data_IF_130199276472
#
_entry.id   IF_130199276472
#
_cell.length_a   1.000
_cell.length_b   1.000
_cell.length_c   1.000
_cell.angle_alpha   90.00
_cell.angle_beta   90.00
_cell.angle_gamma   90.00
#
_symmetry.space_group_name_H-M   'P 1'
#
loop_
_entity.id
_entity.type
_entity.pdbx_description
1 polymer ?
#
# COMPACT_ATOMS: atom_id res chain seq x y z
N UNK A 1 -8.84 25.67 0.66
CA UNK A 1 -8.62 24.19 1.49
C UNK A 1 -8.99 23.77 0.76
N UNK A 2 -8.42 22.75 0.18
CA UNK A 2 -8.70 21.06 -1.01
C UNK A 2 -8.05 19.98 -0.26
N UNK A 3 -8.92 19.21 0.65
CA UNK A 3 -8.87 18.36 1.51
C UNK A 3 -8.56 17.16 0.61
N UNK A 4 -8.65 16.93 -0.09
CA UNK A 4 -8.64 16.38 -1.70
C UNK A 4 -7.52 14.90 -1.83
N UNK A 5 -6.59 15.18 -1.26
CA UNK A 5 -5.40 14.19 -1.40
C UNK A 5 -4.24 13.34 -0.26
N UNK A 6 -5.36 12.62 0.66
CA UNK A 6 -4.69 11.88 1.43
C UNK A 6 -4.75 10.51 1.05
N UNK A 7 -3.54 10.09 0.74
CA UNK A 7 -3.78 8.54 0.27
C UNK A 7 -4.11 7.33 1.00
N UNK A 8 -5.27 7.70 1.44
CA UNK A 8 -5.98 6.72 2.07
C UNK A 8 -6.15 5.32 1.47
N UNK A 9 -4.99 4.41 1.42
CA UNK A 9 -5.91 3.29 1.05
C UNK A 9 -6.55 2.41 1.71
N UNK A 10 -8.03 2.54 1.43
CA UNK A 10 -9.22 1.77 1.59
C UNK A 10 -8.87 0.73 0.46
N UNK A 11 -8.92 -0.61 0.97
CA UNK A 11 -9.27 -1.77 0.52
C UNK A 11 -9.89 -2.80 1.48
N UNK A 12 -11.23 -3.09 1.18
CA UNK A 12 -12.28 -4.24 1.06
C UNK A 12 -12.68 -4.60 -0.20
N UNK A 13 -11.73 -6.06 -0.60
CA UNK A 13 -11.81 -6.73 -1.78
C UNK A 13 -13.53 -7.02 -1.95
N UNK A 14 -14.16 -6.20 -3.18
CA UNK A 14 -15.55 -6.54 -3.42
C UNK A 14 -15.56 -5.32 -5.14
N UNK A 15 -15.35 -5.65 -5.49
CA UNK A 15 -15.64 -5.07 -7.12
C UNK A 15 -15.86 -3.48 -7.33
N UNK A 16 -15.03 -2.55 -7.60
CA UNK A 16 -15.22 -1.84 -8.53
C UNK A 16 -14.15 -0.96 -8.63
N UNK A 17 -13.14 -0.45 -9.92
CA UNK A 17 -12.41 0.22 -9.90
C UNK A 17 -13.09 1.52 -9.85
N UNK A 18 -12.55 2.57 -9.30
CA UNK A 18 -12.90 3.89 -9.62
C UNK A 18 -11.83 4.77 -10.16
N UNK A 19 -11.64 4.71 -11.32
CA UNK A 19 -10.55 4.98 -12.43
C UNK A 19 -11.37 7.26 -12.21
N UNK A 20 -10.81 8.16 -11.86
CA UNK A 20 -9.75 8.93 -13.10
C UNK A 20 -9.84 10.24 -12.07
N UNK A 21 -8.80 10.47 -13.03
CA UNK A 21 -8.42 12.52 -13.32
C UNK A 21 -7.02 12.35 -13.42
N UNK A 22 -6.78 12.30 -14.92
CA UNK A 22 -6.46 12.31 -15.97
C UNK A 22 -6.61 13.74 -16.45
N UNK A 23 -5.65 14.75 -16.03
CA UNK A 23 -6.31 15.82 -16.77
C UNK A 23 -4.58 16.08 -18.03
N UNK A 24 -5.14 16.32 -19.24
CA UNK A 24 -4.02 15.78 -20.23
C UNK A 24 -3.82 17.84 -20.36
N UNK A 25 -2.68 18.26 -21.00
CA UNK A 25 -2.45 19.26 -21.68
C UNK A 25 -3.05 19.42 -23.40
N UNK A 26 -3.23 20.33 -23.65
CA UNK A 26 -3.79 19.87 -25.07
C UNK A 26 -2.08 20.46 -25.88
N UNK A 27 -1.50 20.55 -26.94
CA UNK A 27 -1.40 21.05 -28.29
C UNK A 27 -0.04 21.49 -28.92
N UNK A 28 0.65 20.63 -29.48
CA UNK A 28 1.15 20.99 -30.31
C UNK A 28 1.08 20.41 -32.09
N UNK A 29 1.12 20.88 -33.15
CA UNK A 29 0.39 20.08 -34.25
C UNK A 29 1.74 20.25 -35.06
N UNK A 30 2.28 19.11 -35.67
CA UNK A 30 2.95 18.67 -37.07
C UNK A 30 2.12 17.39 -37.88
N UNK A 31 2.23 18.36 -38.97
CA UNK A 31 1.65 17.21 -40.18
C UNK A 31 2.63 16.27 -40.69
N UNK A 32 1.93 15.25 -41.62
CA UNK A 32 3.21 14.37 -41.49
C UNK A 32 2.60 14.28 -43.45
N UNK A 33 3.82 14.51 -44.20
CA UNK A 33 3.67 14.26 -45.93
C UNK A 33 3.51 12.37 -46.35
N UNK A 34 3.53 12.07 -46.93
CA UNK A 34 3.21 10.84 -47.97
C UNK A 34 4.07 10.81 -48.82
N UNK A 35 4.49 9.21 -48.68
CA UNK A 35 4.88 8.99 -50.46
C UNK A 35 5.01 6.95 -50.37
N UNK A 36 4.00 7.19 -51.55
CA UNK A 36 3.91 5.73 -51.83
C UNK A 36 4.85 4.93 -52.90
N UNK A 37 4.38 3.53 -52.78
CA UNK A 37 5.47 2.62 -53.43
C UNK A 37 5.07 1.52 -53.10
N UNK A 38 5.21 0.69 -54.00
CA UNK A 38 3.94 -0.40 -54.36
C UNK A 38 3.83 -1.78 -54.37
N UNK A 39 2.58 -2.35 -54.64
CA UNK A 39 2.13 -3.79 -54.25
C UNK A 39 2.86 -4.87 -55.41
N UNK A 40 3.31 -5.95 -54.90
CA UNK A 40 3.72 -7.40 -55.30
C UNK A 40 3.10 -8.61 -54.36
N UNK A 41 2.16 -9.09 -54.97
CA UNK A 41 1.44 -10.38 -54.69
C UNK A 41 2.72 -11.56 -54.71
N UNK A 42 2.50 -12.48 -54.13
CA UNK A 42 2.87 -14.27 -54.41
C UNK A 42 3.58 -14.92 -53.17
N UNK A 43 3.09 -15.82 -52.93
CA UNK A 43 3.04 -16.65 -51.79
C UNK A 43 4.34 -17.52 -51.77
N UNK A 44 5.48 -17.56 -51.13
CA UNK A 44 5.94 -19.21 -50.69
C UNK A 44 5.78 -19.72 -49.09
N UNK A 45 5.15 -20.28 -48.85
CA UNK A 45 4.97 -21.50 -47.49
C UNK A 45 6.18 -21.83 -46.91
N UNK A 46 6.93 -21.41 -45.52
CA UNK A 46 7.86 -21.85 -44.88
C UNK A 46 7.63 -21.64 -43.25
N UNK A 47 7.04 -22.83 -43.13
CA UNK A 47 6.69 -22.56 -41.57
C UNK A 47 8.03 -23.45 -40.82
N UNK A 48 8.27 -21.96 -39.97
CA UNK A 48 9.34 -22.08 -38.96
C UNK A 48 8.41 -22.18 -38.05
N UNK A 49 8.31 -22.68 -37.11
CA UNK A 49 7.68 -23.53 -35.94
C UNK A 49 8.35 -22.71 -34.55
N UNK A 50 8.00 -21.40 -34.04
CA UNK A 50 8.57 -21.20 -33.39
C UNK A 50 7.39 -21.80 -32.14
N UNK A 51 8.91 -22.17 -31.00
CA UNK A 51 8.18 -22.90 -29.80
C UNK A 51 7.04 -21.87 -28.84
N UNK A 52 6.04 -22.02 -29.03
CA UNK A 52 5.03 -21.73 -27.93
C UNK A 52 4.88 -20.95 -27.22
N UNK A 53 4.11 -20.08 -27.50
CA UNK A 53 3.20 -19.11 -27.03
C UNK A 53 2.18 -20.05 -25.79
N UNK A 54 3.09 -20.40 -24.92
CA UNK A 54 2.44 -21.89 -23.76
C UNK A 54 2.00 -20.15 -23.15
N UNK A 55 0.37 -19.84 -22.83
CA UNK A 55 -0.59 -19.16 -21.95
C UNK A 55 0.33 -19.76 -20.67
N UNK A 56 0.34 -18.82 -19.74
CA UNK A 56 1.31 -19.35 -18.50
C UNK A 56 0.20 -19.28 -17.40
N UNK A 57 -0.02 -20.66 -17.36
CA UNK A 57 -0.63 -21.83 -16.94
C UNK A 57 -1.43 -20.87 -15.26
N UNK A 58 -2.50 -20.75 -15.14
CA UNK A 58 -3.30 -19.90 -14.21
C UNK A 58 -2.39 -21.05 -13.41
N UNK A 59 -1.04 -19.79 -12.31
CA UNK A 59 -0.55 -20.18 -10.92
C UNK A 59 -2.03 -20.46 -10.33
N UNK A 60 -1.82 -22.01 -9.83
CA UNK A 60 -2.79 -22.77 -8.60
C UNK A 60 -3.24 -21.35 -7.61
N UNK A 61 -4.53 -20.96 -7.64
CA UNK A 61 -4.72 -19.86 -6.45
C UNK A 61 -4.07 -20.05 -5.00
N UNK A 62 -2.84 -19.47 -5.01
CA UNK A 62 -2.34 -19.37 -3.41
C UNK A 62 -3.08 -18.25 -3.02
N UNK A 63 -3.03 -19.00 -1.77
CA UNK A 63 -3.64 -17.92 -0.87
C UNK A 63 -4.09 -16.92 -0.65
N UNK A 64 -5.29 -16.12 -0.51
CA UNK A 64 -5.27 -14.71 -0.39
C UNK A 64 -4.09 -13.88 -0.77
N UNK A 65 -3.27 -13.17 -1.28
CA UNK A 65 -2.12 -13.26 -1.25
C UNK A 65 -1.96 -11.74 0.02
N UNK A 66 -1.36 -12.05 1.61
CA UNK A 66 -1.43 -11.42 1.91
C UNK A 66 -1.22 -9.49 1.43
N UNK A 67 -2.03 -8.95 1.55
CA UNK A 67 -1.80 -7.97 0.86
C UNK A 67 -0.78 -6.82 1.53
N UNK A 68 0.14 -6.44 1.06
CA UNK A 68 1.60 -5.47 2.11
C UNK A 68 1.09 -4.33 1.42
N UNK A 69 1.17 -3.20 2.05
CA UNK A 69 1.21 -2.02 2.12
C UNK A 69 2.84 -1.50 3.17
N UNK A 70 3.35 -0.33 2.63
CA UNK A 70 4.66 0.09 3.12
C UNK A 70 4.79 1.98 2.94
N UNK A 71 6.02 2.08 3.82
CA UNK A 71 6.18 3.57 3.68
C UNK A 71 7.41 3.90 3.85
N UNK A 72 8.20 4.09 2.99
CA UNK A 72 9.86 4.61 3.62
C UNK A 72 10.74 5.96 3.01
N UNK A 73 11.70 6.16 3.74
CA UNK A 73 12.36 7.94 3.21
C UNK A 73 11.88 8.51 3.73
N UNK A 74 11.59 9.97 2.94
CA UNK A 74 11.55 11.43 3.00
C UNK A 74 9.69 11.74 2.29
N UNK A 75 8.72 10.32 2.79
CA UNK A 75 7.27 10.05 1.66
C UNK A 75 7.24 8.98 0.78
N UNK A 76 7.79 8.26 0.79
CA UNK A 76 7.57 7.30 -0.56
C UNK A 76 6.60 6.11 0.16
N UNK A 77 5.37 5.85 -0.56
CA UNK A 77 4.81 5.00 -0.48
C UNK A 77 4.65 3.85 -1.01
N UNK A 78 4.07 2.37 -1.12
CA UNK A 78 3.50 1.64 -1.84
C UNK A 78 2.16 1.24 -1.32
N UNK A 79 1.07 1.39 -2.41
CA UNK A 79 -0.35 0.44 -2.07
C UNK A 79 -0.58 -0.92 -1.50
N UNK A 80 -1.37 -2.05 -1.17
CA UNK A 80 -1.81 -3.10 -1.33
C UNK A 80 -1.50 -3.91 -2.37
N UNK A 81 -1.93 -2.79 -3.63
CA UNK A 81 -1.89 -3.40 -5.34
C UNK A 81 -0.70 -2.89 -5.86
N UNK A 82 0.51 -2.60 -4.94
CA UNK A 82 1.93 -2.26 -5.36
C UNK A 82 1.55 -0.79 -6.16
N UNK A 83 1.02 0.00 -6.27
CA UNK A 83 0.98 1.54 -6.65
C UNK A 83 1.85 2.14 -6.13
N UNK A 84 2.67 3.21 -6.41
CA UNK A 84 4.05 3.62 -5.85
C UNK A 84 3.68 5.14 -5.90
N UNK A 85 3.66 5.72 -5.04
CA UNK A 85 3.40 7.50 -5.13
C UNK A 85 4.30 8.42 -3.26
N UNK A 86 4.55 9.51 -4.22
CA UNK A 86 4.87 10.59 -3.22
C UNK A 86 4.26 11.08 -2.64
N UNK A 87 4.14 11.30 -1.29
CA UNK A 87 3.46 12.55 -0.78
C UNK A 87 4.18 12.87 0.38
N UNK A 88 4.07 14.48 0.72
CA UNK A 88 5.44 15.11 1.53
C UNK A 88 4.52 15.89 2.56
N UNK A 89 3.06 14.98 3.04
CA UNK A 89 2.46 15.62 4.30
C UNK A 89 3.16 15.29 5.56
N UNK A 90 3.09 16.10 6.58
CA UNK A 90 3.30 16.19 7.81
C UNK A 90 2.11 16.22 8.70
N UNK A 91 0.91 16.27 8.69
CA UNK A 91 -0.12 16.24 9.42
C UNK A 91 -0.34 14.63 9.40
N UNK A 92 -1.31 14.23 10.57
CA UNK A 92 -1.37 12.97 10.55
C UNK A 92 -2.24 12.21 10.02
N UNK A 93 -2.22 10.77 9.17
CA UNK A 93 -2.85 10.61 8.39
C UNK A 93 -3.04 8.96 8.48
N UNK A 94 -4.62 8.91 8.03
CA UNK A 94 -4.78 7.48 8.25
C UNK A 94 -3.92 6.65 6.86
N UNK A 95 -2.93 5.39 7.09
CA UNK A 95 -2.11 4.97 6.34
C UNK A 95 -3.23 3.65 5.90
N UNK A 96 -3.69 2.91 6.27
CA UNK A 96 -4.73 1.78 6.23
C UNK A 96 -5.66 1.93 7.34
N UNK A 97 -7.16 1.29 6.96
CA UNK A 97 -7.96 1.08 7.96
C UNK A 97 -9.30 0.21 7.03
N UNK A 98 -9.82 -0.47 7.72
CA UNK A 98 -11.34 -0.86 6.95
C UNK A 98 -12.08 -0.11 6.79
N UNK A 99 -12.96 -0.56 5.48
CA UNK A 99 -13.79 0.69 5.01
C UNK A 99 -14.93 -0.06 4.22
N UNK A 100 -15.60 -0.43 4.94
CA UNK A 100 -17.24 -0.95 5.10
C UNK A 100 -17.84 -0.07 6.30
N UNK A 101 -17.46 0.13 7.50
CA UNK A 101 -17.77 0.67 9.03
C UNK A 101 -18.18 1.75 9.65
N UNK A 102 -19.08 2.05 10.30
CA UNK A 102 -18.55 3.40 10.21
C UNK A 102 -17.69 3.83 11.88
N UNK A 103 -17.38 2.53 11.93
CA UNK A 103 -16.67 2.30 13.23
C UNK A 103 -15.51 1.70 12.35
N UNK A 104 -14.13 1.86 12.54
CA UNK A 104 -13.35 0.80 11.32
C UNK A 104 -12.52 0.08 12.54
N UNK A 105 -12.92 -1.87 12.53
CA UNK A 105 -12.50 -2.80 13.16
C UNK A 105 -10.70 -2.53 13.44
N UNK A 106 -10.07 -1.83 12.19
CA UNK A 106 -8.99 -1.54 12.73
C UNK A 106 -8.05 -0.34 12.22
N UNK A 107 -7.51 0.57 12.23
CA UNK A 107 -7.09 1.69 12.14
C UNK A 107 -5.31 1.80 12.22
N UNK A 108 -4.36 2.04 11.04
CA UNK A 108 -3.01 2.64 11.15
C UNK A 108 -2.64 4.06 10.46
N UNK A 109 -2.77 4.53 11.49
CA UNK A 109 -2.43 6.16 11.76
C UNK A 109 -0.86 6.54 12.03
N UNK A 110 -0.59 7.35 11.11
CA UNK A 110 0.97 8.10 11.28
C UNK A 110 1.46 9.41 10.70
N UNK A 111 1.99 10.00 11.12
CA UNK A 111 2.34 11.31 11.22
C UNK A 111 3.80 11.67 10.96
N UNK A 112 4.52 12.39 9.76
CA UNK A 112 6.13 12.58 9.45
C UNK A 112 5.85 14.22 10.34
N UNK A 113 7.10 14.23 10.70
CA UNK A 113 8.23 15.09 11.04
C UNK A 113 8.83 16.27 10.09
N UNK A 114 9.06 17.19 10.33
CA UNK A 114 9.54 18.25 8.84
C UNK A 114 11.06 17.69 8.47
N UNK A 115 11.00 16.95 9.08
CA UNK A 115 12.54 16.23 8.63
C UNK A 115 11.94 14.85 7.63
N UNK A 116 11.11 14.79 6.99
CA UNK A 116 10.78 13.92 6.82
C UNK A 116 10.31 12.22 7.62
N UNK A 117 11.02 11.99 8.56
CA UNK A 117 10.92 11.07 9.29
C UNK A 117 9.46 10.75 9.87
N UNK A 118 9.10 9.37 9.94
CA UNK A 118 8.22 8.56 10.85
C UNK A 118 8.24 9.50 12.52
N UNK A 119 7.21 10.14 12.98
CA UNK A 119 7.38 10.67 14.41
C UNK A 119 6.39 10.41 15.25
N UNK A 120 5.50 9.97 14.74
CA UNK A 120 4.22 9.06 15.37
C UNK A 120 3.75 8.13 14.53
N UNK A 121 3.57 6.91 15.29
CA UNK A 121 2.15 5.79 14.49
C UNK A 121 1.03 5.59 15.71
N UNK A 122 -0.28 5.52 15.16
CA UNK A 122 -1.23 5.02 16.15
C UNK A 122 -2.08 3.86 15.40
N UNK A 123 -1.27 3.01 16.25
CA UNK A 123 -2.67 1.55 15.65
C UNK A 123 -3.54 1.23 16.20
N UNK A 124 -5.07 1.09 16.16
CA UNK A 124 -6.06 1.11 16.85
C UNK A 124 -6.85 -0.14 16.57
N UNK A 125 -7.21 -1.10 17.12
CA UNK A 125 -7.77 -2.48 16.95
C UNK A 125 -8.70 -2.67 18.03
N UNK A 126 -10.18 -2.72 17.81
CA UNK A 126 -10.87 -2.62 18.73
C UNK A 126 -11.02 -1.29 19.61
N UNK A 127 -10.74 -2.08 20.87
CA UNK A 127 -10.57 -1.42 22.92
C UNK A 127 -8.85 -0.85 22.63
N UNK A 128 -7.94 -1.58 21.87
CA UNK A 128 -6.99 -1.18 22.16
C UNK A 128 -6.31 -0.89 21.25
N UNK A 129 -5.45 0.73 21.55
CA UNK A 129 -4.55 1.81 21.22
C UNK A 129 -3.32 1.47 21.49
N UNK A 130 -2.20 1.43 20.27
CA UNK A 130 -0.90 1.42 20.71
C UNK A 130 -0.64 2.38 19.81
N UNK A 131 0.46 3.35 21.17
CA UNK A 131 1.04 4.43 20.15
C UNK A 131 2.37 4.76 20.48
N UNK A 132 2.82 5.44 19.12
CA UNK A 132 4.74 5.02 18.97
C UNK A 132 4.74 6.47 18.96
N UNK A 133 5.82 7.46 19.78
CA UNK A 133 6.05 8.48 19.72
C UNK A 133 7.63 8.54 20.14
N UNK A 134 8.49 9.21 19.52
CA UNK A 134 10.09 9.31 20.25
C UNK A 134 10.51 7.95 20.70
N UNK A 135 10.08 6.72 19.81
CA UNK A 135 10.24 5.50 20.29
C UNK A 135 10.31 4.83 21.53
N UNK A 136 9.20 5.52 22.33
CA UNK A 136 8.02 5.29 23.43
C UNK A 136 7.27 4.60 23.02
N UNK A 137 6.67 3.23 23.29
CA UNK A 137 5.75 2.56 22.90
C UNK A 137 4.45 2.77 23.97
N UNK A 138 3.43 2.76 23.79
CA UNK A 138 2.83 3.05 25.07
C UNK A 138 1.05 2.43 24.52
N UNK A 139 0.55 1.85 25.14
CA UNK A 139 -0.51 1.27 24.99
C UNK A 139 -1.45 1.93 25.83
N UNK A 140 -2.96 2.17 25.43
CA UNK A 140 -3.96 2.99 26.02
C UNK A 140 -4.36 1.85 27.38
N UNK A 141 -4.23 2.65 28.26
CA UNK A 141 -5.19 2.20 29.90
C UNK A 141 -3.82 1.75 30.61
N UNK A 142 -2.85 0.70 29.91
CA UNK A 142 -1.90 0.65 30.57
C UNK A 142 -0.38 1.75 30.72
N UNK A 143 -0.26 2.87 29.49
CA UNK A 143 0.42 3.47 29.86
C UNK A 143 2.21 3.03 28.84
N UNK A 144 2.82 3.43 29.19
CA UNK A 144 4.15 3.21 28.05
C UNK A 144 4.83 1.45 29.00
N UNK A 145 5.18 0.90 28.04
CA UNK A 145 5.26 -0.66 27.87
C UNK A 145 6.49 -0.80 27.63
N UNK A 146 7.29 -2.24 28.01
CA UNK A 146 8.92 -2.85 28.03
C UNK A 146 8.05 -3.67 27.14
N UNK A 147 9.46 -4.12 26.12
CA UNK A 147 9.46 -5.10 25.06
C UNK A 147 10.01 -6.63 25.58
N UNK A 148 9.82 -7.90 25.38
CA UNK A 148 8.24 -7.61 24.89
C UNK A 148 6.94 -7.70 25.65
N UNK A 149 6.28 -7.35 24.84
CA UNK A 149 4.65 -6.89 25.28
C UNK A 149 3.63 -8.29 25.15
N UNK A 150 2.75 -8.39 26.10
CA UNK A 150 1.54 -9.59 25.49
C UNK A 150 0.27 -9.38 26.09
N UNK A 151 -1.10 -9.13 25.61
CA UNK A 151 -2.04 -8.77 26.34
C UNK A 151 -3.09 -9.21 25.29
N UNK A 152 -3.94 -9.72 25.62
CA UNK A 152 -5.44 -9.58 25.02
C UNK A 152 -5.13 -10.17 23.07
N UNK A 153 -4.45 -10.77 22.71
CA UNK A 153 -4.04 -10.89 21.12
C UNK A 153 -3.27 -9.73 20.94
N UNK A 154 -2.83 -9.36 21.26
CA UNK A 154 -1.95 -8.05 21.17
C UNK A 154 -0.19 -8.47 21.46
N UNK A 155 0.95 -8.93 20.51
CA UNK A 155 2.14 -8.94 20.67
C UNK A 155 2.88 -8.28 20.03
N UNK A 156 3.66 -7.49 21.09
CA UNK A 156 4.41 -6.17 20.80
C UNK A 156 6.13 -6.99 21.05
N UNK A 157 7.12 -6.94 19.83
CA UNK A 157 8.39 -7.77 20.13
C UNK A 157 9.25 -6.67 19.18
N UNK A 158 10.09 -7.17 19.86
CA UNK A 158 12.02 -6.61 18.96
C UNK A 158 11.69 -7.91 17.89
N UNK A 159 12.25 -7.07 16.93
CA UNK A 159 12.60 -7.78 15.21
C UNK A 159 13.68 -7.70 14.90
N UNK A 160 14.47 -7.73 14.56
CA UNK A 160 16.02 -7.29 14.38
C UNK A 160 16.05 -5.81 14.87
N UNK A 161 16.11 -5.29 14.12
CA UNK A 161 16.24 -3.70 14.23
C UNK A 161 14.97 -3.18 14.59
N UNK A 162 14.07 -3.40 14.07
CA UNK A 162 12.26 -3.25 14.00
C UNK A 162 12.10 -3.64 15.34
N UNK A 163 10.58 -2.96 15.45
CA UNK A 163 9.69 -3.69 16.14
C UNK A 163 8.25 -4.32 15.34
N UNK A 164 7.90 -4.96 15.82
CA UNK A 164 7.13 -6.02 15.38
C UNK A 164 5.73 -5.99 16.15
N UNK A 165 4.64 -5.77 15.55
CA UNK A 165 3.04 -5.56 16.52
C UNK A 165 2.58 -6.72 15.32
N UNK A 166 1.95 -7.76 16.21
CA UNK A 166 1.16 -8.63 15.78
C UNK A 166 -0.13 -8.39 16.59
N UNK A 167 -1.58 -8.31 16.10
CA UNK A 167 -2.68 -8.27 16.74
C UNK A 167 -3.58 -9.18 15.96
N UNK A 168 -4.05 -10.29 17.11
CA UNK A 168 -5.04 -11.04 16.22
C UNK A 168 -6.74 -11.53 17.22
N UNK A 169 -7.41 -10.81 15.73
CA UNK A 169 -8.42 -10.80 16.28
C UNK A 169 -9.36 -11.75 15.47
N UNK A 170 -10.52 -12.27 15.81
CA UNK A 170 -10.85 -13.44 15.10
C UNK A 170 -11.46 -13.68 14.18
N UNK A 171 -11.30 -13.07 13.44
CA UNK A 171 -11.30 -12.34 11.41
C UNK A 171 -10.28 -11.47 11.19
N UNK A 172 -9.35 -11.43 12.19
CA UNK A 172 -8.53 -10.54 10.98
C UNK A 172 -6.76 -10.66 11.94
N UNK A 173 -5.57 -10.92 11.50
CA UNK A 173 -4.50 -11.32 11.83
C UNK A 173 -3.48 -9.78 10.84
N UNK A 174 -3.46 -8.58 12.20
CA UNK A 174 -2.88 -7.31 11.71
C UNK A 174 -1.76 -7.42 12.14
N UNK A 175 -0.57 -7.41 10.86
CA UNK A 175 1.19 -6.69 11.27
C UNK A 175 1.61 -5.70 11.06
N UNK A 176 2.23 -4.87 11.92
CA UNK A 176 2.56 -3.81 11.86
C UNK A 176 3.89 -3.63 12.09
N UNK A 177 5.42 -3.33 11.27
CA UNK A 177 6.47 -3.23 11.74
C UNK A 177 7.00 -1.83 11.11
N UNK A 178 7.85 -1.61 12.55
CA UNK A 178 8.31 -0.24 11.70
C UNK A 178 10.03 0.21 12.61
N UNK A 179 10.78 0.45 12.09
CA UNK A 179 12.04 0.51 12.58
C UNK A 179 12.67 1.91 11.43
N UNK A 180 14.29 1.83 12.06
CA UNK A 180 14.97 3.31 10.91
C UNK A 180 15.00 2.42 9.64
N UNK A 181 14.84 3.67 8.51
CA UNK A 181 14.94 3.57 7.66
C UNK A 181 16.05 2.85 6.73
#
# INVERSE_FOLDING_TARGET
MDTSRTPSVCRETGGAALSRGERRPQGRRGSPTPTAGPVHTGLANTSYTSPGLQRLKDSPQTAPDKGQCSTWGAGHFSTFDHHVYDFSGTCNYIFAATCKDAFPTFSVQLRRGPDGSISRIIVELGASVVTVSEAIISVKDIGVISLPYTSNGLQITPFGQSVRLVAKQLELELEVVWGPD
#
